data_IF_052048086780
#
_entry.id   IF_052048086780
#
_cell.length_a   1.000
_cell.length_b   1.000
_cell.length_c   1.000
_cell.angle_alpha   90.00
_cell.angle_beta   90.00
_cell.angle_gamma   90.00
#
_symmetry.space_group_name_H-M   'P 1'
#
loop_
_entity.id
_entity.type
_entity.pdbx_description
1 polymer ?
#
# COMPACT_ATOMS: atom_id res chain seq x y z
N UNK A 1 -47.14 14.87 34.74
CA UNK A 1 -45.30 14.96 35.33
C UNK A 1 -44.61 13.88 34.43
N UNK A 2 -44.64 13.76 32.87
CA UNK A 2 -43.91 12.95 32.00
C UNK A 2 -43.18 13.42 30.84
N UNK A 3 -42.27 14.74 31.43
CA UNK A 3 -41.60 15.58 30.13
C UNK A 3 -40.69 16.01 30.55
N UNK A 4 -39.57 15.21 31.92
CA UNK A 4 -38.17 15.73 31.74
C UNK A 4 -37.57 14.09 31.60
N UNK A 5 -37.78 13.41 31.21
CA UNK A 5 -36.58 12.40 30.91
C UNK A 5 -36.96 12.00 29.54
N UNK A 6 -37.34 12.90 28.46
CA UNK A 6 -37.57 12.39 26.90
C UNK A 6 -36.47 13.28 26.05
N UNK A 7 -36.15 14.26 26.66
CA UNK A 7 -34.69 15.14 26.00
C UNK A 7 -33.32 14.68 26.10
N UNK A 8 -33.01 14.01 26.87
CA UNK A 8 -31.53 13.67 27.06
C UNK A 8 -31.30 12.02 25.88
N UNK A 9 -32.06 11.36 25.75
CA UNK A 9 -31.94 10.72 24.60
C UNK A 9 -32.50 10.62 23.04
N UNK A 10 -33.16 11.98 22.99
CA UNK A 10 -33.03 12.54 21.85
C UNK A 10 -32.12 13.37 20.38
N UNK A 11 -31.32 13.77 21.94
CA UNK A 11 -30.05 14.20 21.23
C UNK A 11 -28.82 13.51 20.73
N UNK A 12 -28.78 12.16 20.91
CA UNK A 12 -28.20 11.38 20.47
C UNK A 12 -27.48 10.83 19.04
N UNK A 13 -29.17 11.29 18.78
CA UNK A 13 -29.40 10.37 17.09
C UNK A 13 -29.36 11.68 16.00
N UNK A 14 -29.33 13.01 16.46
CA UNK A 14 -29.11 13.90 15.27
C UNK A 14 -27.71 14.86 14.74
N UNK A 15 -27.11 14.65 15.32
CA UNK A 15 -25.40 15.03 14.60
C UNK A 15 -24.89 13.83 13.78
N UNK A 16 -25.26 12.84 13.32
CA UNK A 16 -24.90 12.32 11.94
C UNK A 16 -25.81 12.77 10.93
N UNK A 17 -26.24 13.63 10.24
CA UNK A 17 -26.71 13.67 9.03
C UNK A 17 -25.35 13.57 8.49
N UNK A 18 -25.07 12.53 7.44
CA UNK A 18 -23.77 12.89 6.44
C UNK A 18 -23.53 11.74 6.14
N UNK A 19 -23.88 10.99 5.25
CA UNK A 19 -23.09 10.07 4.27
C UNK A 19 -22.66 8.39 4.65
N UNK A 20 -22.62 8.72 5.99
CA UNK A 20 -22.28 6.92 6.93
C UNK A 20 -23.36 6.26 7.04
N UNK A 21 -24.48 6.95 7.86
CA UNK A 21 -25.63 6.15 8.28
C UNK A 21 -26.49 5.11 7.83
N UNK A 22 -25.96 5.56 5.75
CA UNK A 22 -26.89 4.33 4.76
C UNK A 22 -25.89 3.49 4.45
N UNK A 23 -24.93 3.68 4.47
CA UNK A 23 -23.65 2.63 4.04
C UNK A 23 -23.47 1.21 4.18
N UNK A 24 -23.36 1.35 5.64
CA UNK A 24 -22.97 0.44 6.82
C UNK A 24 -24.03 -0.58 7.10
N UNK A 25 -25.17 -0.68 7.26
CA UNK A 25 -25.61 -1.78 6.81
C UNK A 25 -26.11 -2.74 6.24
N UNK A 26 -25.22 -3.33 4.90
CA UNK A 26 -25.43 -4.70 3.69
C UNK A 26 -25.83 -5.50 4.72
N UNK A 27 -26.98 -5.99 5.20
CA UNK A 27 -26.79 -7.93 5.83
C UNK A 27 -26.53 -8.35 4.75
N UNK A 28 -25.18 -8.55 4.57
CA UNK A 28 -24.56 -9.53 3.99
C UNK A 28 -24.91 -11.05 4.27
N UNK A 29 -25.43 -11.54 3.25
CA UNK A 29 -25.46 -13.22 3.70
C UNK A 29 -24.16 -13.83 3.53
N UNK A 30 -23.02 -13.47 3.28
CA UNK A 30 -21.95 -14.03 3.44
C UNK A 30 -21.50 -13.22 4.55
N UNK A 31 -20.59 -14.62 5.52
CA UNK A 31 -19.32 -14.80 6.56
C UNK A 31 -18.00 -14.54 5.70
N UNK A 32 -17.41 -14.29 6.66
CA UNK A 32 -16.33 -14.17 6.44
C UNK A 32 -15.14 -15.81 5.89
N UNK A 33 -14.58 -16.47 5.09
CA UNK A 33 -14.20 -17.95 4.73
C UNK A 33 -15.30 -18.28 4.08
N UNK A 34 -16.87 -17.82 3.84
CA UNK A 34 -18.06 -18.98 3.25
C UNK A 34 -17.59 -19.93 2.68
N UNK A 35 -16.41 -19.38 1.39
CA UNK A 35 -16.38 -20.31 0.25
C UNK A 35 -14.83 -21.37 0.34
N UNK A 36 -14.39 -21.06 1.56
CA UNK A 36 -13.44 -21.56 2.04
C UNK A 36 -13.37 -23.46 1.90
N UNK A 37 -12.70 -24.23 1.60
CA UNK A 37 -12.49 -25.63 1.92
C UNK A 37 -11.51 -25.71 3.21
N UNK A 38 -11.92 -26.56 4.03
CA UNK A 38 -11.24 -26.65 5.64
C UNK A 38 -10.68 -28.33 5.15
N UNK A 39 -9.37 -27.99 4.82
CA UNK A 39 -8.38 -29.02 4.62
C UNK A 39 -7.58 -29.65 5.76
N UNK A 40 -6.79 -31.16 5.47
CA UNK A 40 -6.03 -31.44 6.72
C UNK A 40 -7.26 -31.51 8.13
N UNK A 41 -8.02 -32.04 8.51
CA UNK A 41 -8.75 -32.13 9.63
C UNK A 41 -9.03 -30.93 10.41
N UNK A 42 -9.22 -29.82 9.56
CA UNK A 42 -9.55 -28.79 10.52
C UNK A 42 -8.57 -27.53 10.59
N UNK A 43 -7.15 -27.69 10.39
CA UNK A 43 -6.28 -27.09 10.21
C UNK A 43 -5.92 -26.04 9.13
N UNK A 44 -6.24 -26.11 8.00
CA UNK A 44 -5.58 -25.56 6.89
C UNK A 44 -6.90 -25.05 6.44
N UNK A 45 -7.63 -23.54 6.46
CA UNK A 45 -8.90 -22.97 5.62
C UNK A 45 -8.03 -22.27 4.43
N UNK A 46 -8.68 -22.73 3.00
CA UNK A 46 -7.90 -22.37 2.14
C UNK A 46 -8.86 -22.01 1.27
N UNK A 47 -8.70 -21.12 0.52
CA UNK A 47 -9.97 -20.71 -0.69
C UNK A 47 -9.64 -21.75 -1.85
N UNK A 48 -10.47 -22.37 -2.29
CA UNK A 48 -10.31 -23.53 -3.42
C UNK A 48 -9.53 -22.78 -4.54
N UNK A 49 -9.99 -21.55 -5.05
CA UNK A 49 -9.93 -21.49 -6.40
C UNK A 49 -8.53 -20.62 -6.27
N UNK A 50 -8.46 -19.51 -5.45
CA UNK A 50 -7.37 -18.63 -5.36
C UNK A 50 -5.50 -19.54 -5.23
N UNK A 51 -5.75 -19.91 -4.31
CA UNK A 51 -4.50 -20.77 -3.46
C UNK A 51 -4.10 -21.97 -4.57
N UNK A 52 -4.56 -23.10 -4.89
CA UNK A 52 -4.12 -23.21 -6.10
C UNK A 52 -3.74 -23.06 -7.59
N UNK A 53 -4.64 -21.75 -7.37
CA UNK A 53 -3.76 -20.52 -8.91
C UNK A 53 -2.58 -19.88 -8.83
N UNK A 54 -2.72 -19.68 -7.78
CA UNK A 54 -1.28 -18.84 -6.87
C UNK A 54 0.05 -19.67 -6.98
N UNK A 55 -0.45 -21.00 -6.29
CA UNK A 55 0.80 -21.47 -6.02
C UNK A 55 1.25 -22.35 -7.38
N UNK A 56 0.33 -22.82 -7.87
CA UNK A 56 0.49 -22.85 -9.66
C UNK A 56 1.51 -21.71 -10.43
N UNK A 57 0.80 -20.85 -10.15
CA UNK A 57 1.52 -19.61 -10.88
C UNK A 57 3.03 -19.90 -10.57
N UNK A 58 3.32 -19.69 -9.33
CA UNK A 58 4.51 -19.42 -8.59
C UNK A 58 5.84 -20.17 -9.14
N UNK A 59 4.71 -21.81 -8.73
CA UNK A 59 5.87 -23.24 -9.44
C UNK A 59 6.06 -22.51 -10.91
N UNK A 60 5.44 -22.66 -11.44
CA UNK A 60 5.90 -22.34 -13.05
C UNK A 60 6.90 -21.40 -13.50
N UNK A 61 6.16 -20.16 -12.89
CA UNK A 61 7.58 -18.66 -12.21
C UNK A 61 8.72 -19.65 -12.08
N UNK A 62 8.64 -19.94 -11.25
CA UNK A 62 10.31 -20.63 -10.92
C UNK A 62 10.98 -21.55 -11.61
N UNK A 63 10.21 -22.32 -12.15
CA UNK A 63 10.75 -23.37 -13.27
C UNK A 63 11.01 -22.77 -14.15
N UNK A 64 10.16 -21.59 -14.61
CA UNK A 64 10.46 -21.14 -16.24
C UNK A 64 12.02 -20.75 -15.61
N UNK A 65 12.17 -19.89 -14.60
CA UNK A 65 13.56 -19.09 -14.51
C UNK A 65 14.40 -19.90 -14.44
N UNK A 66 14.58 -20.94 -13.83
CA UNK A 66 15.67 -21.60 -13.38
C UNK A 66 15.92 -22.86 -14.80
N UNK A 67 14.71 -22.92 -15.78
CA UNK A 67 15.27 -23.68 -17.14
C UNK A 67 16.11 -22.85 -18.29
N UNK A 68 15.16 -21.54 -17.61
CA UNK A 68 16.36 -20.59 -18.73
C UNK A 68 17.65 -20.00 -18.16
N UNK A 69 17.92 -19.93 -17.15
CA UNK A 69 19.38 -19.98 -16.19
C UNK A 69 19.56 -18.34 -16.46
N UNK A 70 21.02 -18.10 -17.30
CA UNK A 70 21.45 -17.11 -17.63
C UNK A 70 20.54 -16.16 -18.94
N UNK A 71 19.57 -16.94 -19.74
CA UNK A 71 19.07 -16.39 -20.48
C UNK A 71 17.88 -15.79 -19.63
N UNK A 72 17.35 -15.84 -18.61
CA UNK A 72 16.72 -15.18 -17.87
C UNK A 72 16.75 -13.66 -17.27
N UNK A 73 18.04 -13.57 -16.92
CA UNK A 73 18.50 -11.82 -17.07
C UNK A 73 18.41 -10.97 -18.34
N UNK A 74 18.68 -11.51 -19.22
CA UNK A 74 18.28 -10.69 -20.65
C UNK A 74 16.83 -10.73 -20.93
N UNK A 75 16.19 -11.49 -20.79
CA UNK A 75 14.80 -11.38 -20.83
C UNK A 75 14.02 -10.35 -19.89
N UNK A 76 14.61 -9.87 -18.62
CA UNK A 76 14.13 -9.66 -17.64
C UNK A 76 14.32 -8.27 -17.28
N UNK A 77 15.75 -7.99 -18.45
CA UNK A 77 16.31 -6.73 -18.48
C UNK A 77 15.48 -6.28 -19.63
N UNK A 78 15.43 -6.53 -20.77
CA UNK A 78 14.42 -6.53 -22.27
C UNK A 78 13.53 -6.02 -21.78
N UNK A 79 12.72 -6.86 -20.80
CA UNK A 79 11.23 -6.55 -20.34
C UNK A 79 11.04 -5.34 -19.47
N UNK A 80 11.92 -5.10 -19.01
CA UNK A 80 12.53 -3.83 -17.77
C UNK A 80 12.21 -2.56 -18.72
N UNK A 81 13.49 -3.18 -19.55
CA UNK A 81 13.59 -1.41 -20.38
C UNK A 81 12.44 -1.07 -21.37
N UNK A 82 11.74 -2.17 -21.83
CA UNK A 82 10.13 -2.08 -22.41
C UNK A 82 9.51 -1.70 -21.85
N UNK A 83 9.25 -2.06 -21.12
CA UNK A 83 7.73 -1.45 -19.76
C UNK A 83 8.51 0.01 -19.44
N UNK A 84 9.92 0.35 -19.13
CA UNK A 84 10.33 1.61 -18.74
C UNK A 84 10.23 2.65 -19.92
N UNK A 85 10.42 2.08 -20.80
CA UNK A 85 10.38 2.89 -22.45
C UNK A 85 9.24 3.11 -22.77
N UNK A 86 8.07 2.39 -22.71
CA UNK A 86 6.75 2.27 -23.27
C UNK A 86 5.79 3.28 -22.34
N UNK A 87 5.85 2.82 -20.80
CA UNK A 87 4.70 3.07 -19.71
C UNK A 87 5.56 3.77 -19.04
N UNK A 88 6.61 4.35 -19.03
CA UNK A 88 7.13 5.14 -18.16
C UNK A 88 6.45 6.69 -17.73
N UNK A 89 5.67 7.21 -18.85
CA UNK A 89 5.08 7.82 -18.37
C UNK A 89 3.22 8.01 -17.73
N UNK A 90 3.25 6.65 -18.46
CA UNK A 90 1.70 6.09 -17.09
C UNK A 90 2.18 6.00 -15.90
N UNK A 91 3.08 5.42 -15.77
CA UNK A 91 3.66 5.02 -14.56
C UNK A 91 3.88 6.37 -13.31
N UNK A 92 4.66 7.45 -13.93
CA UNK A 92 4.68 9.21 -13.16
C UNK A 92 3.14 9.45 -13.12
N UNK A 93 2.36 9.57 -14.23
CA UNK A 93 1.01 9.83 -13.93
C UNK A 93 0.20 9.07 -13.06
N UNK A 94 0.32 7.96 -12.72
CA UNK A 94 -0.38 6.76 -11.75
C UNK A 94 -0.13 7.51 -10.18
N UNK A 95 0.85 7.61 -10.66
CA UNK A 95 1.63 8.01 -9.05
C UNK A 95 1.61 9.23 -8.65
N UNK A 96 1.53 10.49 -9.49
CA UNK A 96 0.76 11.77 -9.00
C UNK A 96 -0.41 11.46 -8.71
N UNK A 97 -1.46 11.09 -9.91
CA UNK A 97 -3.01 10.78 -9.84
C UNK A 97 -3.35 10.11 -8.39
N UNK A 98 -2.24 9.03 -7.60
CA UNK A 98 -2.60 8.32 -6.45
C UNK A 98 -2.28 9.59 -5.36
N UNK A 99 -1.35 10.24 -5.17
CA UNK A 99 -0.56 11.22 -4.71
C UNK A 99 -1.99 12.43 -4.09
N UNK A 100 -1.91 12.75 -5.66
CA UNK A 100 -3.31 13.73 -5.53
C UNK A 100 -4.31 13.46 -4.75
N UNK A 101 -5.24 11.78 -5.39
CA UNK A 101 -6.28 11.20 -4.85
C UNK A 101 -6.24 11.37 -2.75
N UNK A 102 -4.98 10.88 -2.42
CA UNK A 102 -4.95 10.90 -0.79
C UNK A 102 -4.96 11.72 -0.43
N UNK A 103 -4.31 13.37 -0.84
CA UNK A 103 -3.98 14.19 -0.52
C UNK A 103 -5.75 14.73 -0.41
N UNK A 104 -6.60 14.51 -1.75
CA UNK A 104 -7.81 15.01 -1.70
C UNK A 104 -8.67 14.14 -0.85
N UNK A 105 -8.50 13.20 -0.02
CA UNK A 105 -9.06 12.48 0.99
C UNK A 105 -8.50 12.91 2.30
N UNK A 106 -7.43 13.51 2.45
CA UNK A 106 -6.80 14.06 3.56
C UNK A 106 -7.14 15.35 3.74
N UNK A 107 -7.51 16.40 2.74
CA UNK A 107 -8.29 17.85 2.66
C UNK A 107 -9.81 18.02 2.56
N UNK A 108 -10.53 17.08 1.94
CA UNK A 108 -11.74 16.95 1.79
C UNK A 108 -13.04 16.48 2.92
N UNK A 109 -14.01 16.93 2.85
CA UNK A 109 -15.20 16.08 3.77
C UNK A 109 -15.16 14.56 3.79
N UNK A 110 -14.62 14.29 2.99
CA UNK A 110 -14.44 12.50 3.20
C UNK A 110 -12.99 11.82 4.05
N UNK A 111 -12.17 12.71 4.83
CA UNK A 111 -11.37 12.71 5.45
C UNK A 111 -11.41 13.10 6.85
N UNK A 112 -13.04 13.32 7.13
CA UNK A 112 -13.62 12.66 8.74
C UNK A 112 -14.33 11.79 9.31
N UNK A 113 -14.20 10.97 7.50
CA UNK A 113 -15.13 9.82 7.60
C UNK A 113 -14.55 8.26 8.26
N UNK A 114 -15.00 8.50 9.56
CA UNK A 114 -14.74 7.23 10.63
C UNK A 114 -14.98 5.42 9.31
N UNK A 115 -13.78 5.06 9.95
CA UNK A 115 -13.40 3.58 9.12
C UNK A 115 -14.21 2.77 9.92
N UNK A 116 -14.63 1.82 10.54
CA UNK A 116 -15.20 1.31 11.33
C UNK A 116 -17.19 1.30 11.57
N UNK A 117 -17.44 2.62 11.36
CA UNK A 117 -18.93 2.91 11.36
C UNK A 117 -18.79 4.03 12.04
N UNK A 118 -19.98 4.94 12.91
CA UNK A 118 -20.17 6.43 13.41
C UNK A 118 -20.02 5.57 14.92
N UNK A 119 -19.57 4.75 15.57
CA UNK A 119 -19.48 4.56 17.34
C UNK A 119 -18.17 3.52 17.29
N UNK A 120 -17.67 3.91 16.05
CA UNK A 120 -16.40 3.05 16.02
C UNK A 120 -15.20 3.28 17.34
N UNK A 121 -14.85 2.83 17.99
CA UNK A 121 -13.72 3.37 18.88
C UNK A 121 -12.16 3.39 18.05
N UNK A 122 -10.86 4.13 18.79
CA UNK A 122 -9.54 3.53 18.12
C UNK A 122 -9.37 2.14 19.25
N UNK A 123 -8.88 1.14 18.13
CA UNK A 123 -8.43 -0.05 18.91
C UNK A 123 -6.71 -0.12 19.55
N UNK A 124 -6.21 0.95 19.15
CA UNK A 124 -4.60 1.20 19.10
C UNK A 124 -4.75 2.68 19.67
N UNK A 125 -4.14 3.04 20.64
CA UNK A 125 -3.77 4.68 20.79
C UNK A 125 -3.08 5.31 19.65
N UNK A 126 -2.40 7.10 19.72
CA UNK A 126 -2.09 7.21 18.60
C UNK A 126 -0.62 7.11 18.53
N UNK A 127 -0.04 7.19 19.67
CA UNK A 127 1.46 6.08 20.10
C UNK A 127 1.74 4.77 19.16
N UNK A 128 1.00 3.77 19.73
CA UNK A 128 1.00 2.55 19.09
C UNK A 128 0.64 2.80 17.81
N UNK A 129 -0.66 3.33 17.27
CA UNK A 129 -0.86 3.26 16.08
C UNK A 129 0.59 3.71 14.98
N UNK A 130 0.87 4.99 15.21
CA UNK A 130 2.07 5.72 14.62
C UNK A 130 3.42 4.68 14.53
N UNK A 131 3.38 4.01 15.60
CA UNK A 131 4.63 2.91 15.81
C UNK A 131 4.34 1.69 14.69
N UNK A 132 2.97 1.35 14.50
CA UNK A 132 3.08 0.60 14.05
C UNK A 132 3.17 0.71 12.12
N UNK A 133 2.53 1.79 12.02
CA UNK A 133 2.80 2.25 10.37
C UNK A 133 4.34 2.75 10.16
N UNK A 134 5.25 3.04 11.00
CA UNK A 134 6.42 3.02 10.68
C UNK A 134 7.24 1.84 10.57
N UNK A 135 6.66 0.87 11.54
CA UNK A 135 7.28 -0.79 11.44
C UNK A 135 7.11 -1.31 10.06
N UNK A 136 5.41 -0.81 9.23
CA UNK A 136 4.81 -1.34 8.46
C UNK A 136 5.60 -0.87 6.73
N UNK A 137 6.70 -0.04 7.43
CA UNK A 137 6.77 1.11 6.09
C UNK A 137 8.41 1.10 5.98
N UNK A 138 8.84 0.91 7.13
CA UNK A 138 10.67 0.59 7.34
C UNK A 138 10.68 -0.71 6.91
N UNK A 139 11.19 -0.80 5.35
CA UNK A 139 11.22 -2.67 4.93
C UNK A 139 12.80 -2.61 4.95
N UNK A 140 13.14 -3.62 4.19
CA UNK A 140 14.35 -4.25 3.62
C UNK A 140 15.49 -3.06 3.04
N UNK A 141 13.55 -2.70 2.78
CA UNK A 141 14.44 -1.97 1.07
C UNK A 141 15.07 -0.70 1.94
N UNK A 142 14.93 -0.08 2.68
CA UNK A 142 15.33 1.05 3.36
C UNK A 142 17.14 1.09 3.82
N UNK A 143 16.83 -0.13 4.47
CA UNK A 143 18.31 -0.97 4.91
C UNK A 143 19.46 -1.29 3.31
N UNK A 144 19.06 -1.47 2.86
CA UNK A 144 19.95 -2.01 1.54
C UNK A 144 20.09 -0.59 0.59
N UNK A 145 18.88 0.25 0.45
CA UNK A 145 18.90 1.56 -0.58
C UNK A 145 19.65 2.58 0.37
N UNK A 146 19.90 2.96 1.40
CA UNK A 146 20.15 3.74 2.30
C UNK A 146 21.52 3.95 2.27
N UNK A 147 22.18 2.96 1.75
CA UNK A 147 23.81 2.84 1.52
C UNK A 147 23.96 3.31 -0.27
N UNK A 148 23.03 1.84 -0.72
CA UNK A 148 23.05 2.14 -1.90
C UNK A 148 23.08 2.82 -3.34
N UNK A 149 21.85 3.45 -3.07
CA UNK A 149 21.49 4.44 -3.64
C UNK A 149 22.27 6.00 -3.86
N UNK A 150 23.06 6.25 -2.48
CA UNK A 150 23.82 7.21 -2.15
C UNK A 150 25.20 7.01 -3.11
N UNK A 151 25.53 6.10 -2.80
CA UNK A 151 26.93 5.44 -3.86
C UNK A 151 26.60 5.26 -5.15
N UNK A 152 25.56 4.93 -5.29
CA UNK A 152 25.37 4.78 -6.83
C UNK A 152 25.26 6.20 -7.50
N UNK A 153 24.52 6.92 -6.58
CA UNK A 153 24.17 8.34 -7.55
C UNK A 153 25.82 9.03 -7.36
N UNK A 154 26.48 9.21 -6.04
CA UNK A 154 28.19 9.56 -5.92
C UNK A 154 28.72 9.33 -7.36
N UNK A 155 28.47 7.88 -7.66
CA UNK A 155 29.57 7.80 -9.16
C UNK A 155 28.40 7.75 -10.35
N UNK A 156 27.27 7.70 -10.07
CA UNK A 156 26.27 8.56 -11.68
C UNK A 156 25.62 9.48 -10.79
N UNK A 157 26.21 10.52 -10.95
CA UNK A 157 25.62 12.04 -10.72
C UNK A 157 24.21 12.41 -11.75
N UNK A 158 23.06 12.26 -11.15
CA UNK A 158 21.85 12.66 -12.24
C UNK A 158 22.03 14.05 -13.15
N UNK A 159 22.09 13.86 -14.86
CA UNK A 159 22.76 14.86 -15.25
C UNK A 159 22.50 16.43 -15.16
N UNK A 160 21.04 16.54 -14.34
CA UNK A 160 20.53 18.17 -13.97
C UNK A 160 21.26 18.84 -12.82
N UNK A 161 21.93 17.97 -12.00
CA UNK A 161 22.48 18.14 -10.84
C UNK A 161 24.39 18.96 -12.10
N UNK A 162 24.80 18.71 -12.98
CA UNK A 162 25.74 18.76 -13.66
C UNK A 162 26.97 18.61 -12.36
N UNK A 163 27.12 17.84 -11.85
CA UNK A 163 28.10 17.02 -11.64
C UNK A 163 28.76 16.73 -11.57
N UNK A 164 30.13 16.15 -11.66
CA UNK A 164 31.28 15.52 -12.10
C UNK A 164 31.57 14.26 -11.08
N UNK A 165 31.14 12.79 -11.77
CA UNK A 165 31.16 11.62 -10.43
C UNK A 165 32.28 11.77 -9.62
N UNK A 166 32.25 11.05 -8.63
CA UNK A 166 33.57 11.17 -7.36
C UNK A 166 33.80 12.46 -6.79
N UNK A 167 33.43 13.57 -7.38
CA UNK A 167 33.65 15.08 -6.68
C UNK A 167 32.54 15.56 -5.51
N UNK A 168 33.53 16.20 -4.39
CA UNK A 168 32.37 16.24 -3.84
C UNK A 168 30.76 17.36 -3.74
N UNK A 169 30.81 18.18 -5.46
CA UNK A 169 29.29 17.97 -5.66
C UNK A 169 28.62 16.88 -6.22
N UNK A 170 28.65 15.67 -6.42
CA UNK A 170 28.19 14.83 -6.44
C UNK A 170 27.72 13.98 -4.98
N UNK A 171 28.29 13.97 -3.77
CA UNK A 171 28.21 13.70 -2.72
C UNK A 171 26.82 14.59 -2.68
N UNK A 172 26.73 16.14 -2.79
CA UNK A 172 25.51 16.64 -2.31
C UNK A 172 24.58 16.47 -3.57
N UNK A 173 24.66 16.07 -4.31
CA UNK A 173 23.74 15.82 -5.88
C UNK A 173 23.07 14.42 -5.27
N UNK A 174 24.03 13.14 -4.59
CA UNK A 174 23.64 11.66 -4.28
C UNK A 174 22.74 11.83 -2.99
N UNK A 175 23.05 12.64 -2.29
CA UNK A 175 21.64 12.85 -1.27
C UNK A 175 20.54 13.66 -1.20
N UNK A 176 20.67 14.30 -2.19
CA UNK A 176 19.51 14.98 -2.46
C UNK A 176 18.59 14.56 -3.88
N UNK A 177 19.02 13.44 -4.23
CA UNK A 177 18.32 12.17 -5.33
C UNK A 177 17.74 11.48 -4.17
N UNK A 178 18.31 10.87 -3.45
CA UNK A 178 18.15 9.59 -2.43
C UNK A 178 17.06 10.05 -1.34
N UNK A 179 16.96 10.95 -0.37
CA UNK A 179 16.22 11.95 0.48
C UNK A 179 15.04 12.67 -0.50
#
# INVERSE_FOLDING_TARGET
MSEAEADDTEQAGEMSDGLQVELFHPESDRSVGDTNKVLLGGRFDIHPVVFPGAIALIAVFVAVVFLLGGQAEAAFAGTKSFIESTFGWFYLLAVNVFLITILYFAFSKYGSIRIGGVEAEKEFNNLSWMAMLFSAGMGIGLMFFSVSEPLYYFSNPPAFFGAEAGTAAAGTAALAQTF
#
